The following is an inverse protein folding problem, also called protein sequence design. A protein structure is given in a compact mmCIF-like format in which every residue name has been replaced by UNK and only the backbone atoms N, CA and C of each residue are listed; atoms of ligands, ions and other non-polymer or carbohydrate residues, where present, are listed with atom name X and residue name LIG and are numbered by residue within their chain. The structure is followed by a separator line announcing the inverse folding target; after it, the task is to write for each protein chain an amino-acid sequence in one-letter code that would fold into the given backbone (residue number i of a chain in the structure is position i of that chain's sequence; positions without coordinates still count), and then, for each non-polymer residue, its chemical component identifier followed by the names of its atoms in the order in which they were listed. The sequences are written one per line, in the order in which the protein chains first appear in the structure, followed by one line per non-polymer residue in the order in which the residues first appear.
data_IF_876004950984
#
_entry.id   IF_876004950984
#
_cell.length_a   1.000
_cell.length_b   1.000
_cell.length_c   1.000
_cell.angle_alpha   90.00
_cell.angle_beta   90.00
_cell.angle_gamma   90.00
#
_symmetry.space_group_name_H-M   'P 1'
#
loop_
_entity.id
_entity.type
_entity.pdbx_description
1 polymer ?
#
# COMPACT_ATOMS: atom_id res chain seq x y z
N UNK A 1 -20.60 8.95 -8.02
CA UNK A 1 -19.42 9.19 -8.57
C UNK A 1 -18.43 8.85 -7.30
N UNK A 2 -17.59 8.04 -7.52
CA UNK A 2 -16.59 7.96 -6.15
C UNK A 2 -15.43 8.70 -6.19
N UNK A 3 -15.22 9.41 -5.19
CA UNK A 3 -13.99 10.35 -4.71
C UNK A 3 -12.86 9.57 -4.24
N UNK A 4 -11.59 9.83 -4.00
CA UNK A 4 -10.70 9.07 -3.35
C UNK A 4 -9.63 10.21 -2.86
N UNK A 5 -9.63 10.77 -1.82
CA UNK A 5 -8.31 11.51 -1.41
C UNK A 5 -7.51 10.93 -0.56
N UNK A 6 -6.50 11.24 -1.45
CA UNK A 6 -5.41 10.26 -1.06
C UNK A 6 -3.85 10.83 -1.25
N UNK A 7 -2.80 10.63 -0.75
CA UNK A 7 -1.71 10.60 -1.29
C UNK A 7 -0.75 9.35 -2.12
N UNK A 8 -0.11 9.98 -3.19
CA UNK A 8 0.40 8.81 -4.26
C UNK A 8 1.28 7.86 -3.62
N UNK A 9 2.39 8.30 -2.63
CA UNK A 9 3.08 7.39 -1.85
C UNK A 9 2.77 6.85 -0.26
N UNK A 10 1.38 6.75 -0.20
CA UNK A 10 0.41 6.11 1.16
C UNK A 10 0.23 4.74 0.52
N UNK A 11 1.42 3.83 1.24
CA UNK A 11 0.54 2.55 1.19
C UNK A 11 -0.87 2.27 1.39
N UNK A 12 -1.56 2.83 2.64
CA UNK A 12 -2.84 2.58 2.53
C UNK A 12 -3.93 3.57 1.41
N UNK A 13 -2.94 4.59 0.90
CA UNK A 13 -3.91 5.04 0.00
C UNK A 13 -3.76 4.22 -1.37
N UNK A 14 -2.48 3.76 -1.53
CA UNK A 14 -2.65 2.57 -2.91
C UNK A 14 -2.87 1.20 -2.31
N UNK A 15 -3.37 0.74 -1.17
CA UNK A 15 -4.06 -0.67 -1.02
C UNK A 15 -5.76 -0.05 -1.52
N UNK A 16 -6.46 0.94 -1.26
CA UNK A 16 -7.67 1.22 -1.78
C UNK A 16 -7.62 1.19 -3.26
N UNK A 17 -6.65 1.90 -3.85
CA UNK A 17 -6.35 2.25 -5.43
C UNK A 17 -6.37 0.80 -5.99
N UNK A 18 -5.53 -0.59 -5.67
CA UNK A 18 -5.40 -1.61 -5.98
C UNK A 18 -6.70 -2.02 -5.89
N UNK A 19 -7.75 -2.41 -5.01
CA UNK A 19 -8.98 -2.46 -4.35
C UNK A 19 -9.85 -2.11 -5.37
N UNK A 20 -9.77 -0.87 -5.58
CA UNK A 20 -10.42 -0.20 -6.74
C UNK A 20 -10.34 -0.65 -7.75
N UNK A 21 -9.31 -0.80 -8.73
CA UNK A 21 -9.23 -0.95 -9.86
C UNK A 21 -9.17 -2.20 -10.28
N UNK A 22 -9.06 -3.17 -9.09
CA UNK A 22 -9.14 -4.68 -9.21
C UNK A 22 -10.67 -5.23 -9.36
N UNK A 23 -11.34 -4.15 -8.33
CA UNK A 23 -12.71 -4.09 -8.65
C UNK A 23 -13.41 -3.53 -10.20
N UNK A 24 -12.62 -2.70 -10.71
CA UNK A 24 -13.31 -2.25 -11.93
C UNK A 24 -14.07 -0.66 -11.75
N UNK A 25 -13.78 -0.43 -10.40
CA UNK A 25 -14.57 0.62 -9.64
C UNK A 25 -13.74 2.05 -9.94
N UNK A 26 -13.90 3.20 -10.80
CA UNK A 26 -13.39 4.28 -11.27
C UNK A 26 -13.96 5.35 -10.03
N UNK A 27 -12.62 5.93 -9.56
CA UNK A 27 -12.75 6.82 -8.88
C UNK A 27 -11.49 7.97 -9.14
N UNK A 28 -12.09 9.09 -8.93
CA UNK A 28 -11.43 10.65 -9.69
C UNK A 28 -10.83 10.62 -7.96
N UNK A 29 -9.46 10.61 -8.34
CA UNK A 29 -8.43 10.83 -7.58
C UNK A 29 -7.79 12.21 -7.29
N UNK A 30 -7.88 12.29 -5.55
CA UNK A 30 -7.97 14.06 -5.49
C UNK A 30 -6.32 13.86 -4.58
N UNK A 31 -5.40 15.00 -4.75
CA UNK A 31 -4.35 14.96 -3.77
C UNK A 31 -4.88 15.66 -2.66
N UNK A 32 -4.72 14.42 -1.50
CA UNK A 32 -4.22 15.23 -0.09
C UNK A 32 -3.14 15.68 0.28
N UNK A 33 -3.02 16.66 0.78
CA UNK A 33 -1.50 17.41 1.62
C UNK A 33 -1.71 16.98 3.01
N UNK A 34 -2.36 16.11 3.41
CA UNK A 34 -2.31 15.66 4.72
C UNK A 34 -1.96 16.07 6.03
N UNK A 35 -0.72 16.52 5.64
CA UNK A 35 0.75 16.77 6.84
C UNK A 35 0.04 18.78 6.84
N UNK A 36 -0.83 19.14 6.13
CA UNK A 36 -1.02 20.55 6.12
C UNK A 36 -2.15 20.88 7.06
N UNK A 37 -3.01 19.72 7.67
CA UNK A 37 -3.87 19.78 8.48
C UNK A 37 -4.66 20.64 8.32
N UNK A 38 -5.59 20.94 7.00
CA UNK A 38 -6.42 22.13 7.00
C UNK A 38 -7.56 21.35 7.78
N UNK A 39 -8.36 22.66 8.02
CA UNK A 39 -9.81 22.61 8.89
C UNK A 39 -10.90 21.69 7.94
N UNK A 40 -10.97 21.99 6.29
CA UNK A 40 -11.47 20.84 5.54
C UNK A 40 -11.21 19.42 5.79
N UNK A 41 -10.22 19.23 5.43
CA UNK A 41 -9.11 17.65 5.85
C UNK A 41 -10.12 17.11 7.19
N UNK A 42 -9.49 17.82 8.39
CA UNK A 42 -9.77 17.50 9.21
C UNK A 42 -11.55 17.12 9.69
N UNK A 43 -12.18 17.88 9.38
CA UNK A 43 -14.05 18.03 9.06
C UNK A 43 -14.32 16.84 8.00
N UNK A 44 -13.75 16.33 7.28
CA UNK A 44 -13.36 15.24 6.21
C UNK A 44 -13.57 13.66 7.50
N UNK A 45 -12.12 13.87 7.74
CA UNK A 45 -11.59 12.76 8.56
C UNK A 45 -11.18 13.60 9.90
N UNK A 46 -11.99 13.33 10.79
CA UNK A 46 -10.88 14.01 12.06
C UNK A 46 -10.03 13.27 12.82
N UNK A 47 -9.45 11.73 12.52
CA UNK A 47 -8.37 11.36 12.31
C UNK A 47 -6.90 11.90 11.76
N UNK A 48 -6.95 12.20 10.56
CA UNK A 48 -6.13 13.21 10.25
C UNK A 48 -5.39 12.57 9.03
N UNK A 49 -5.34 11.50 8.83
CA UNK A 49 -5.29 10.66 7.93
C UNK A 49 -6.43 10.23 6.46
N UNK A 50 -5.34 10.20 5.18
CA UNK A 50 -5.63 8.91 4.36
C UNK A 50 -5.60 7.80 4.01
N UNK A 51 -6.31 6.64 3.56
CA UNK A 51 -7.45 7.27 2.20
C UNK A 51 -8.44 7.99 3.30
N UNK A 52 -9.35 8.67 2.89
CA UNK A 52 -11.20 9.22 2.42
C UNK A 52 -11.78 8.74 1.37
N UNK A 53 -12.24 7.48 1.47
CA UNK A 53 -13.40 7.33 -0.06
C UNK A 53 -14.80 8.28 -0.14
N UNK A 54 -15.19 9.21 -0.36
CA UNK A 54 -16.42 9.38 -0.91
C UNK A 54 -17.33 8.79 -2.08
N UNK A 55 -18.20 8.31 -1.26
CA UNK A 55 -19.28 7.54 -2.06
C UNK A 55 -20.52 8.05 -2.01
N UNK A 56 -21.33 8.51 -2.63
CA UNK A 56 -23.07 8.71 -2.22
C UNK A 56 -23.47 9.86 -1.11
N UNK A 57 -22.65 10.43 -1.12
CA UNK A 57 -22.57 11.46 0.06
C UNK A 57 -21.81 11.11 1.54
N UNK A 58 -21.58 9.83 1.68
CA UNK A 58 -20.56 9.21 2.59
C UNK A 58 -19.35 9.77 2.49
N UNK A 59 -18.72 10.20 3.67
CA UNK A 59 -16.90 9.72 3.76
C UNK A 59 -16.35 8.54 4.58
N UNK A 60 -16.09 7.71 4.12
CA UNK A 60 -15.70 6.58 4.38
C UNK A 60 -13.91 6.78 4.27
N UNK A 61 -13.75 6.61 6.26
CA UNK A 61 -12.30 6.38 6.37
C UNK A 61 -11.46 5.11 6.40
N UNK A 62 -10.18 4.92 7.38
CA UNK A 62 -9.33 3.56 7.60
C UNK A 62 -9.43 2.82 6.05
N UNK A 63 -8.09 2.52 5.59
CA UNK A 63 -7.74 1.80 4.45
C UNK A 63 -8.86 0.38 4.70
N UNK A 64 -8.56 -0.48 5.73
CA UNK A 64 -8.98 -2.21 5.82
C UNK A 64 -10.58 -1.14 5.85
N UNK A 65 -11.25 -1.20 6.62
CA UNK A 65 -12.82 -0.84 6.66
C UNK A 65 -13.41 -0.37 5.54
N UNK A 66 -12.87 0.67 4.50
CA UNK A 66 -12.75 1.15 3.30
C UNK A 66 -12.78 -0.17 2.52
N UNK A 67 -11.53 -1.24 2.22
CA UNK A 67 -11.79 -2.58 1.01
C UNK A 67 -12.77 -3.33 1.54
N UNK A 68 -13.03 -3.79 2.92
CA UNK A 68 -14.20 -4.63 3.55
C UNK A 68 -15.95 -3.71 2.87
N UNK A 69 -15.77 -2.97 2.86
CA UNK A 69 -17.41 -1.99 2.54
C UNK A 69 -17.43 -2.67 1.05
N UNK A 70 -15.76 -2.04 -0.09
CA UNK A 70 -16.07 -2.60 -1.55
C UNK A 70 -16.08 -3.65 -1.66
N UNK A 71 -15.81 -4.62 -1.17
CA UNK A 71 -15.96 -6.08 -0.87
C UNK A 71 -17.23 -6.86 -0.62
N UNK A 72 -18.10 -5.65 0.26
CA UNK A 72 -19.38 -6.09 0.31
C UNK A 72 -20.10 -6.00 -0.64
N UNK A 73 -19.88 -4.70 -1.39
CA UNK A 73 -21.04 -3.94 -2.69
C UNK A 73 -20.53 -4.69 -3.94
N UNK A 74 -19.34 -4.96 -3.95
CA UNK A 74 -18.77 -5.34 -5.24
C UNK A 74 -17.53 -7.09 -4.82
N UNK A 75 -18.60 -8.23 -4.82
CA UNK A 75 -18.15 -9.28 -4.22
C UNK A 75 -16.98 -9.71 -5.24
N UNK A 76 -17.28 -9.48 -6.58
CA UNK A 76 -16.17 -10.23 -7.59
C UNK A 76 -15.27 -8.85 -8.21
N UNK A 77 -14.08 -9.28 -8.45
CA UNK A 77 -13.41 -10.91 -7.56
C UNK A 77 -13.40 -10.19 -6.34
N UNK A 78 -13.46 -12.13 -5.88
CA UNK A 78 -13.31 -11.89 -4.33
C UNK A 78 -11.85 -11.56 -3.72
N UNK A 79 -11.52 -10.52 -2.99
CA UNK A 79 -10.56 -10.48 -2.58
C UNK A 79 -10.13 -10.95 -0.67
N UNK A 80 -11.87 -10.60 -0.11
CA UNK A 80 -11.78 -11.40 1.07
C UNK A 80 -12.59 -12.83 0.90
N UNK A 81 -12.07 -13.96 1.26
CA UNK A 81 -12.65 -14.98 1.41
C UNK A 81 -14.16 -15.05 2.10
N UNK A 82 -15.09 -15.76 1.88
CA UNK A 82 -15.91 -16.15 3.03
C UNK A 82 -16.02 -17.12 3.76
N UNK A 83 -14.92 -17.73 3.88
CA UNK A 83 -14.40 -18.94 5.25
C UNK A 83 -13.59 -18.38 6.15
N UNK A 84 -14.30 -18.46 7.45
CA UNK A 84 -13.61 -17.85 8.44
C UNK A 84 -12.05 -18.12 8.60
N UNK A 85 -11.59 -19.19 8.39
CA UNK A 85 -10.02 -19.39 8.82
C UNK A 85 -9.39 -18.96 7.42
N UNK A 86 -9.77 -18.67 5.83
CA UNK A 86 -9.24 -18.00 5.41
C UNK A 86 -9.32 -16.55 5.14
N UNK A 87 -10.38 -16.04 5.60
CA UNK A 87 -10.98 -14.35 6.32
C UNK A 87 -9.89 -13.92 7.23
N UNK A 88 -9.79 -15.23 8.08
CA UNK A 88 -9.16 -14.44 9.18
C UNK A 88 -7.24 -14.30 8.90
N UNK A 89 -7.03 -15.32 8.08
CA UNK A 89 -5.39 -15.24 7.71
C UNK A 89 -5.55 -14.20 6.49
N UNK A 90 -6.08 -13.65 6.27
CA UNK A 90 -6.54 -12.73 4.78
C UNK A 90 -6.26 -11.09 5.99
N UNK A 91 -7.00 -11.15 6.62
CA UNK A 91 -7.18 -10.17 7.61
C UNK A 91 -6.08 -9.94 8.53
N UNK A 92 -5.62 -11.09 9.12
CA UNK A 92 -4.09 -11.55 9.82
C UNK A 92 -2.67 -10.97 9.16
N UNK A 93 -2.72 -10.90 8.18
CA UNK A 93 -1.67 -10.53 6.82
C UNK A 93 -1.86 -8.89 7.00
N UNK A 94 -3.13 -8.58 6.57
CA UNK A 94 -3.25 -6.87 6.08
C UNK A 94 -2.26 -6.56 7.80
N UNK A 95 -3.30 -6.87 8.56
CA UNK A 95 -2.73 -5.97 9.71
C UNK A 95 -1.14 -6.58 9.84
N UNK A 96 -0.66 -7.18 9.70
CA UNK A 96 0.85 -7.32 9.65
C UNK A 96 1.86 -6.25 8.81
N UNK A 97 0.96 -5.79 7.85
CA UNK A 97 1.41 -5.23 6.79
C UNK A 97 1.10 -3.46 6.91
N UNK A 98 0.05 -3.18 7.27
CA UNK A 98 -0.90 -2.15 7.87
C UNK A 98 -0.35 -1.59 9.03
N UNK A 99 0.17 -2.41 10.20
CA UNK A 99 0.84 -1.90 11.83
C UNK A 99 2.53 -2.43 11.72
N UNK A 100 2.54 -3.95 11.81
CA UNK A 100 3.98 -3.75 11.96
C UNK A 100 4.97 -3.46 10.83
N UNK A 101 4.56 -4.03 9.93
CA UNK A 101 5.56 -3.55 8.68
C UNK A 101 5.60 -2.36 8.23
N UNK A 102 4.39 -1.29 8.12
CA UNK A 102 3.82 0.10 8.45
C UNK A 102 5.05 0.63 9.50
N UNK A 103 5.11 0.03 10.84
CA UNK A 103 5.95 0.57 11.94
C UNK A 103 7.49 0.49 11.82
N UNK A 104 7.50 -0.86 11.82
CA UNK A 104 9.04 -1.13 11.71
C UNK A 104 10.10 -0.88 10.27
N UNK A 105 9.57 -0.21 8.61
CA UNK A 105 9.65 -0.31 7.87
C UNK A 105 9.41 1.15 7.14
N UNK A 106 8.07 1.36 6.82
CA UNK A 106 8.01 2.11 5.99
C UNK A 106 7.62 3.29 6.47
N UNK A 107 7.24 3.12 7.49
CA UNK A 107 7.25 4.67 8.54
C UNK A 107 8.71 5.51 8.83
N UNK A 108 9.50 4.64 8.35
CA UNK A 108 11.39 5.01 8.79
C UNK A 108 11.73 5.10 7.73
N UNK A 109 11.51 4.44 6.18
CA UNK A 109 12.16 4.39 4.70
C UNK A 109 11.16 5.68 4.28
N UNK A 110 10.52 5.65 4.20
CA UNK A 110 9.20 6.38 3.36
C UNK A 110 9.09 7.86 3.96
N UNK A 111 9.01 7.83 5.55
CA UNK A 111 8.91 8.99 5.84
C UNK A 111 10.19 10.04 5.92
N UNK A 112 10.89 9.09 6.57
CA UNK A 112 12.26 9.95 6.59
C UNK A 112 12.57 10.30 5.24
N UNK A 113 12.70 9.44 4.10
CA UNK A 113 13.60 10.27 2.67
C UNK A 113 12.40 10.71 2.18
N UNK A 114 11.31 11.06 2.01
CA UNK A 114 10.04 11.97 1.03
C UNK A 114 9.69 12.53 2.28
N UNK A 115 8.53 11.92 2.77
CA UNK A 115 7.74 12.75 3.64
C UNK A 115 7.87 13.91 4.49
N UNK A 116 8.80 13.65 5.22
CA UNK A 116 9.99 14.64 6.29
C UNK A 116 10.05 15.73 5.25
N UNK A 117 10.42 15.61 4.20
CA UNK A 117 11.14 17.01 3.29
C UNK A 117 9.93 17.45 2.57
N UNK A 118 8.95 16.97 1.57
CA UNK A 118 8.21 17.53 0.90
C UNK A 118 7.01 18.18 2.19
N UNK A 119 6.81 18.09 3.58
CA UNK A 119 6.18 18.14 4.69
C UNK A 119 6.87 19.40 5.27
N UNK A 120 8.39 19.48 4.77
CA UNK A 120 9.32 20.76 5.40
C UNK A 120 9.41 20.26 6.73
N UNK A 121 9.32 19.16 7.25
CA UNK A 121 9.85 18.38 8.65
C UNK A 121 11.15 18.28 8.80
N UNK A 122 11.98 18.36 8.44
CA UNK A 122 13.65 18.65 8.40
C UNK A 122 13.93 17.76 7.59
N UNK A 123 15.18 17.43 7.64
CA UNK A 123 16.36 16.31 7.15
C UNK A 123 16.08 14.46 7.59
N UNK A 124 16.35 13.79 7.06
CA UNK A 124 16.23 12.00 7.37
C UNK A 124 17.23 11.95 8.57
N UNK A 125 16.66 11.35 9.68
CA UNK A 125 16.79 10.62 10.84
C UNK A 125 17.88 9.45 10.29
N UNK A 126 19.25 9.58 10.47
CA UNK A 126 19.80 8.17 9.76
C UNK A 126 19.81 7.29 10.35
N UNK A 127 19.49 7.03 11.59
CA UNK A 127 18.88 5.99 12.70
C UNK A 127 17.77 5.46 12.36
N UNK A 128 16.97 6.16 12.05
CA UNK A 128 15.85 5.41 11.47
C UNK A 128 15.77 5.15 10.52
N UNK A 129 16.40 5.40 9.55
CA UNK A 129 16.31 4.84 8.13
C UNK A 129 17.36 3.45 8.61
N UNK A 130 18.91 3.50 9.03
CA UNK A 130 19.13 1.99 9.16
C UNK A 130 18.36 1.16 10.07
N UNK A 131 17.48 1.61 10.70
CA UNK A 131 16.66 0.57 11.53
C UNK A 131 15.30 0.01 10.34
N UNK A 132 15.12 0.51 9.52
CA UNK A 132 14.24 0.09 8.90
C UNK A 132 15.08 -0.16 7.76
N UNK A 133 15.61 -0.29 7.03
CA UNK A 133 16.64 -0.94 5.90
C UNK A 133 17.37 -2.06 6.58
N UNK A 134 17.27 -2.33 8.30
CA UNK A 134 17.84 -3.63 9.01
C UNK A 134 16.01 -3.96 8.87
N UNK A 135 14.76 -4.15 9.36
CA UNK A 135 13.43 -4.44 9.57
C UNK A 135 13.20 -5.49 8.36
N UNK A 136 13.11 -4.50 6.82
CA UNK A 136 12.72 -5.04 5.70
C UNK A 136 13.08 -6.81 5.69
N UNK A 137 14.52 -7.11 5.96
CA UNK A 137 14.75 -7.99 5.64
C UNK A 137 14.51 -9.20 6.56
N UNK A 138 14.11 -9.09 7.90
CA UNK A 138 12.79 -10.19 8.50
C UNK A 138 11.61 -10.38 7.55
N UNK A 139 11.20 -9.31 7.06
CA UNK A 139 10.01 -9.32 6.33
C UNK A 139 9.79 -9.75 4.97
N UNK A 140 11.31 -9.75 4.47
CA UNK A 140 11.21 -10.84 2.94
C UNK A 140 11.89 -11.41 3.66
N UNK A 141 12.45 -12.16 4.45
CA UNK A 141 12.33 -13.62 4.63
C UNK A 141 11.19 -14.32 5.37
N UNK A 142 10.03 -13.32 5.96
CA UNK A 142 9.08 -13.68 6.76
C UNK A 142 7.88 -14.13 5.19
N UNK A 143 7.73 -13.06 4.49
CA UNK A 143 7.16 -13.57 2.76
C UNK A 143 7.59 -14.64 2.30
N UNK A 144 9.12 -14.78 1.95
CA UNK A 144 9.82 -15.98 1.27
C UNK A 144 9.22 -17.16 2.04
N UNK A 145 9.28 -17.27 3.99
CA UNK A 145 8.89 -18.49 4.06
C UNK A 145 6.86 -18.60 3.58
N UNK A 146 6.61 -17.76 3.64
CA UNK A 146 5.01 -17.99 3.44
C UNK A 146 4.83 -18.27 1.72
N UNK A 147 5.24 -17.58 0.79
CA UNK A 147 5.37 -17.94 -0.71
C UNK A 147 6.03 -19.22 -1.10
N UNK A 148 7.17 -19.96 -0.70
CA UNK A 148 7.54 -21.31 -0.49
C UNK A 148 6.42 -22.39 -0.68
N UNK A 149 5.53 -21.87 0.61
CA UNK A 149 4.24 -22.94 0.92
C UNK A 149 2.92 -22.50 0.54
N UNK A 150 2.78 -21.66 -0.46
CA UNK A 150 1.49 -20.74 -0.52
C UNK A 150 1.63 -20.31 -2.32
N UNK A 151 0.87 -20.19 -2.79
CA UNK A 151 0.64 -19.42 -4.50
C UNK A 151 0.93 -17.95 -3.89
N UNK A 152 -0.14 -17.24 -2.84
CA UNK A 152 -0.27 -16.00 -2.50
C UNK A 152 -0.15 -15.95 -0.78
N UNK A 153 0.23 -14.84 -0.38
CA UNK A 153 0.12 -14.81 0.57
C UNK A 153 -0.20 -15.35 1.93
N UNK A 154 -1.86 -15.19 1.44
CA UNK A 154 -2.73 -15.63 2.68
C UNK A 154 -3.29 -17.13 2.18
N UNK A 155 -2.64 -17.64 0.97
CA UNK A 155 -3.28 -19.20 0.40
C UNK A 155 -3.27 -19.29 -0.78
N UNK A 156 -3.96 -19.92 -1.33
CA UNK A 156 -3.80 -20.46 -3.35
C UNK A 156 -4.59 -19.25 -4.01
N UNK A 157 -5.44 -18.10 -3.54
CA UNK A 157 -6.10 -17.43 -4.32
C UNK A 157 -5.37 -15.96 -3.65
N UNK A 158 -5.16 -15.05 -4.78
CA UNK A 158 -4.87 -13.65 -4.68
C UNK A 158 -5.82 -12.68 -3.60
N UNK A 159 -5.49 -12.14 -2.47
CA UNK A 159 -6.46 -11.26 -1.84
C UNK A 159 -5.81 -9.68 -0.89
N UNK A 160 -6.59 -9.42 -0.62
CA UNK A 160 -6.41 -8.56 -0.16
C UNK A 160 -5.34 -8.14 0.84
N UNK A 161 -4.64 -9.50 1.28
CA UNK A 161 -3.32 -9.20 2.33
C UNK A 161 -2.12 -9.00 0.83
N UNK A 162 -2.68 -9.34 -0.22
CA UNK A 162 -1.23 -9.11 -1.45
C UNK A 162 -0.86 -7.57 -1.93
N UNK A 163 -2.23 -7.41 -1.64
CA UNK A 163 -2.49 -5.54 -2.11
C UNK A 163 -2.07 -4.47 -1.29
N UNK A 164 -2.20 -5.21 -0.10
CA UNK A 164 -1.71 -4.86 1.62
C UNK A 164 -0.04 -4.62 1.30
N UNK A 165 0.28 -5.90 1.15
CA UNK A 165 1.64 -5.90 0.74
C UNK A 165 2.37 -5.43 -0.15
N UNK A 166 1.92 -5.76 -1.83
CA UNK A 166 2.45 -4.65 -2.82
C UNK A 166 2.45 -2.97 -2.46
N UNK A 167 1.14 -2.56 -1.77
CA UNK A 167 1.25 -0.78 -1.63
C UNK A 167 2.20 -0.86 -0.93
N UNK A 168 2.76 -1.64 0.23
CA UNK A 168 3.65 -0.66 1.11
C UNK A 168 5.34 -0.88 -0.22
N UNK A 169 5.39 -2.40 -0.75
CA UNK A 169 6.76 -2.87 -1.65
C UNK A 169 6.52 -1.67 -2.47
N UNK A 170 5.67 -0.98 -3.18
CA UNK A 170 5.75 -0.34 -4.33
C UNK A 170 5.90 0.79 -3.86
N UNK A 171 5.43 1.73 -2.76
CA UNK A 171 6.16 2.79 -2.09
C UNK A 171 7.57 3.24 -1.56
N UNK A 172 8.60 1.85 -1.48
CA UNK A 172 9.63 1.77 -1.28
C UNK A 172 10.50 0.82 -2.52
N UNK A 173 9.79 0.89 -3.19
CA UNK A 173 10.46 0.26 -4.64
C UNK A 173 10.65 1.70 -5.31
N UNK A 174 9.62 2.66 -5.01
CA UNK A 174 9.48 4.07 -5.51
C UNK A 174 10.78 5.25 -5.20
N UNK A 175 10.98 4.51 -3.92
CA UNK A 175 12.23 5.50 -3.63
C UNK A 175 13.33 4.32 -3.47
N UNK A 176 14.14 2.83 -4.12
CA UNK A 176 15.00 2.35 -3.85
C UNK A 176 15.12 1.97 -2.73
N UNK A 177 14.35 1.30 -1.94
CA UNK A 177 14.63 0.76 -0.69
C UNK A 177 14.36 -0.43 -0.57
N UNK A 178 14.01 -1.04 -1.84
CA UNK A 178 14.19 -2.70 -1.59
C UNK A 178 15.12 -3.46 -2.23
N UNK A 179 15.51 -4.02 -1.96
CA UNK A 179 16.63 -4.92 -2.06
C UNK A 179 16.29 -6.39 -2.79
N UNK A 180 15.70 -6.45 -4.09
CA UNK A 180 15.16 -7.62 -4.63
C UNK A 180 15.87 -8.86 -4.94
N UNK A 181 17.54 -8.51 -4.86
CA UNK A 181 18.30 -9.74 -4.65
C UNK A 181 18.19 -10.59 -3.80
N UNK A 182 17.49 -10.18 -2.79
CA UNK A 182 17.44 -11.22 -1.28
C UNK A 182 16.51 -12.25 -1.53
N UNK A 183 15.63 -12.37 -2.19
CA UNK A 183 14.35 -13.41 -2.24
C UNK A 183 13.85 -13.43 -3.92
N UNK A 184 14.37 -14.04 -4.57
CA UNK A 184 13.77 -14.44 -6.17
C UNK A 184 12.10 -14.81 -5.77
N UNK A 185 11.35 -15.40 -4.68
CA UNK A 185 10.55 -16.13 -4.44
C UNK A 185 9.09 -14.76 -4.25
N UNK A 186 9.99 -13.82 -3.41
CA UNK A 186 9.49 -12.10 -3.27
C UNK A 186 9.13 -11.83 -4.52
N UNK A 187 10.19 -11.53 -4.97
CA UNK A 187 10.41 -10.61 -6.58
C UNK A 187 9.42 -11.40 -7.37
N UNK A 188 9.36 -13.01 -7.68
CA UNK A 188 8.68 -13.10 -8.63
C UNK A 188 6.96 -12.77 -8.63
N UNK A 189 6.76 -12.90 -6.97
CA UNK A 189 5.41 -12.46 -6.34
C UNK A 189 4.95 -11.13 -6.32
N UNK A 190 5.83 -10.48 -6.40
CA UNK A 190 5.60 -8.88 -6.59
C UNK A 190 5.78 -8.51 -8.08
N UNK A 191 6.46 -9.18 -9.16
CA UNK A 191 6.46 -9.10 -10.24
C UNK A 191 5.06 -8.96 -10.81
N UNK A 192 4.55 -10.58 -10.32
CA UNK A 192 3.39 -10.69 -10.31
C UNK A 192 2.01 -10.18 -10.15
N UNK A 193 2.21 -9.28 -9.40
CA UNK A 193 1.12 -8.26 -8.65
C UNK A 193 1.31 -6.99 -9.88
N UNK A 194 2.64 -6.50 -9.61
CA UNK A 194 2.81 -5.54 -10.66
C UNK A 194 2.98 -5.12 -12.07
N UNK A 195 2.41 -6.26 -12.81
CA UNK A 195 2.08 -6.90 -13.99
C UNK A 195 0.45 -6.79 -14.14
N UNK A 196 -0.25 -6.83 -13.20
CA UNK A 196 -2.00 -6.72 -13.17
C UNK A 196 -2.18 -5.01 -13.73
N UNK A 197 -3.57 -5.05 -14.46
CA UNK A 197 -3.74 -3.58 -15.30
C UNK A 197 -4.20 -2.60 -13.82
N UNK A 198 -4.43 -3.83 -12.63
CA UNK A 198 -4.39 -2.51 -11.31
C UNK A 198 -3.44 -1.97 -10.97
N UNK A 199 -2.31 -2.44 -11.38
CA UNK A 199 -1.59 -2.14 -10.80
C UNK A 199 -0.72 -0.12 -11.73
N UNK A 200 -1.51 -0.36 -12.64
CA UNK A 200 -0.71 0.39 -14.08
C UNK A 200 -0.67 2.11 -13.27
N UNK A 201 -2.47 2.49 -12.73
CA UNK A 201 -2.48 3.73 -12.03
C UNK A 201 -1.12 3.99 -10.57
N UNK A 202 -0.82 2.70 -10.66
CA UNK A 202 0.16 3.14 -8.94
C UNK A 202 1.80 3.45 -10.13
N UNK A 203 1.96 2.64 -10.80
CA UNK A 203 3.14 2.77 -11.37
C UNK A 203 2.95 4.01 -11.87
N UNK A 204 2.26 4.99 -12.47
CA UNK A 204 1.87 6.11 -12.82
C UNK A 204 2.22 7.41 -11.95
N UNK A 205 2.52 6.91 -10.82
CA UNK A 205 2.66 8.15 -9.49
C UNK A 205 4.09 9.11 -9.99
N UNK A 206 3.70 10.41 -9.96
CA UNK A 206 4.62 11.49 -9.98
C UNK A 206 4.55 11.88 -8.51
N UNK A 207 6.08 12.37 -7.98
CA UNK A 207 6.15 12.88 -7.14
C UNK A 207 7.13 13.82 -6.90
N UNK A 208 6.86 15.23 -7.19
CA UNK A 208 7.55 16.42 -7.18
C UNK A 208 8.96 16.11 -6.68
N UNK A 209 9.94 16.42 -6.79
CA UNK A 209 11.33 16.80 -6.53
C UNK A 209 11.90 15.04 -6.29
N UNK A 210 10.69 14.03 -6.42
CA UNK A 210 11.30 12.76 -6.22
C UNK A 210 11.01 11.54 -7.30
N UNK A 211 12.01 11.95 -8.39
CA UNK A 211 11.50 11.04 -9.62
C UNK A 211 11.29 9.49 -9.46
N UNK A 212 10.74 8.71 -10.03
CA UNK A 212 10.68 6.92 -9.52
C UNK A 212 12.43 6.46 -10.37
N UNK A 213 12.50 5.56 -10.00
CA UNK A 213 13.74 5.09 -10.36
C UNK A 213 13.73 4.50 -11.60
N UNK A 214 14.50 4.26 -12.60
CA UNK A 214 14.49 3.60 -13.75
C UNK A 214 13.43 2.13 -13.87
N UNK A 215 13.90 1.06 -13.12
CA UNK A 215 13.37 -0.07 -12.59
C UNK A 215 12.08 -0.39 -12.37
N UNK A 216 11.35 0.83 -11.46
CA UNK A 216 10.02 1.06 -11.05
C UNK A 216 9.09 0.86 -11.69
N UNK A 217 9.73 0.64 -13.57
CA UNK A 217 7.96 1.06 -14.54
C UNK A 217 8.44 -0.52 -15.48
N UNK A 218 9.57 -1.13 -15.11
CA UNK A 218 9.94 -2.43 -15.29
C UNK A 218 9.52 -3.20 -15.11
N UNK A 219 8.55 -3.91 -15.71
CA UNK A 219 7.80 -4.93 -15.21
C UNK A 219 8.40 -6.73 -14.87
N UNK A 220 9.56 -6.72 -15.48
CA UNK A 220 10.87 -8.02 -15.68
C UNK A 220 11.68 -7.52 -14.58
N UNK A 221 11.54 -6.56 -13.83
CA UNK A 221 12.84 -5.89 -13.07
C UNK A 221 13.74 -6.92 -12.52
#
# INVERSE_FOLDING_TARGET
MLRLYHSALSPFCRKVRLCLAEKRLEAELVEEKYWEKSSDFARRNPAGKVPILRIEGKALTESMAICEYLEDLHPDPELIPKAPEERYEVRRLVGWFDDKFHQEVTSKLLYERVIKKISGQGFPDSKNVKEGARSIKFHISYMEWLLERRRWLAGEDMSLADFAAAAHFSALDYISDVDWTRSHVVKDWYAKIKSRPAFRSILADQVSGFPPPLHYNDLDF
#
